data_IF_062129785718
#
_entry.id   IF_062129785718
#
_cell.length_a   1.000
_cell.length_b   1.000
_cell.length_c   1.000
_cell.angle_alpha   90.00
_cell.angle_beta   90.00
_cell.angle_gamma   90.00
#
_symmetry.space_group_name_H-M   'P 1'
#
loop_
_entity.id
_entity.type
_entity.pdbx_description
1 polymer ?
#
# COMPACT_ATOMS: atom_id res chain seq x y z
N UNK A 1 0.65 9.93 16.59
CA UNK A 1 -0.39 8.95 17.42
C UNK A 1 -1.35 9.06 18.17
N UNK A 2 -2.20 9.37 18.18
CA UNK A 2 -3.57 9.96 19.29
C UNK A 2 -4.21 8.34 20.14
N UNK A 3 -4.71 8.75 21.05
CA UNK A 3 -5.86 7.60 21.96
C UNK A 3 -6.40 6.90 21.31
N UNK A 4 -6.78 7.65 20.31
CA UNK A 4 -8.11 7.19 19.22
C UNK A 4 -7.87 5.51 18.31
N UNK A 5 -6.61 5.63 18.76
CA UNK A 5 -5.79 4.24 17.40
C UNK A 5 -5.65 2.89 18.61
N UNK A 6 -6.21 3.30 19.64
CA UNK A 6 -5.94 2.03 20.92
C UNK A 6 -7.20 1.66 21.28
N UNK A 7 -7.62 0.41 21.80
CA UNK A 7 -8.09 0.24 22.62
C UNK A 7 -8.08 0.78 24.00
N UNK A 8 -9.63 0.66 24.54
CA UNK A 8 -9.59 1.84 25.83
C UNK A 8 -9.17 0.62 26.71
N UNK A 9 -8.78 -0.27 26.79
CA UNK A 9 -7.96 -1.29 27.32
C UNK A 9 -6.60 -1.17 27.93
N UNK A 10 -6.10 -0.35 26.41
CA UNK A 10 -4.40 -0.22 26.53
C UNK A 10 -3.98 1.10 27.03
N UNK A 11 -5.56 2.49 27.58
CA UNK A 11 -4.71 3.37 27.96
C UNK A 11 -5.43 3.51 29.50
N UNK A 12 -4.16 3.74 30.17
CA UNK A 12 -3.93 4.02 31.76
C UNK A 12 -4.12 5.26 31.75
N UNK A 13 -5.05 5.60 32.45
CA UNK A 13 -5.03 7.44 33.36
C UNK A 13 -5.06 7.25 34.64
N UNK A 14 -4.87 5.96 35.38
CA UNK A 14 -4.45 5.82 36.80
C UNK A 14 -2.94 4.95 36.96
N UNK A 15 -2.36 5.07 37.69
CA UNK A 15 -1.32 4.44 38.01
C UNK A 15 -1.41 3.79 39.45
N UNK A 16 -1.17 2.40 39.86
CA UNK A 16 -1.12 1.91 41.04
C UNK A 16 0.46 2.32 41.66
N UNK A 17 0.37 2.85 42.72
CA UNK A 17 1.74 3.39 43.17
C UNK A 17 1.27 2.40 44.69
N UNK A 18 2.66 1.34 45.34
CA UNK A 18 2.41 1.29 46.86
C UNK A 18 2.99 1.97 47.19
N UNK A 19 2.62 2.79 48.69
CA UNK A 19 2.95 3.72 49.80
C UNK A 19 3.05 2.94 51.07
N UNK A 20 3.88 2.50 51.55
CA UNK A 20 3.70 1.86 53.33
C UNK A 20 2.76 0.41 53.20
N UNK A 21 3.31 0.24 51.46
CA UNK A 21 2.44 -1.44 51.73
C UNK A 21 0.71 -1.31 51.06
N UNK A 22 0.50 -0.10 51.54
CA UNK A 22 -0.84 0.44 49.95
C UNK A 22 -0.82 0.46 49.10
N UNK A 23 -1.41 0.03 48.42
CA UNK A 23 -2.08 -0.14 46.98
C UNK A 23 -2.75 1.36 46.51
N UNK A 24 -1.70 2.64 46.23
CA UNK A 24 -2.91 3.87 46.36
C UNK A 24 -3.08 3.89 44.90
N UNK A 25 -4.44 4.22 43.91
CA UNK A 25 -4.43 4.51 43.05
C UNK A 25 -4.04 6.32 42.70
N UNK A 26 -3.37 6.47 41.74
CA UNK A 26 -3.49 8.23 41.15
C UNK A 26 -3.80 8.20 39.83
N UNK A 27 -4.58 9.18 39.40
CA UNK A 27 -5.34 10.11 38.44
C UNK A 27 -4.07 10.81 37.70
N UNK A 28 -3.25 10.03 37.24
CA UNK A 28 -2.94 10.93 36.02
C UNK A 28 -3.57 12.42 34.84
N UNK A 29 -3.13 13.08 35.14
CA UNK A 29 -4.08 13.78 34.01
C UNK A 29 -3.67 14.26 32.67
N UNK A 30 -2.73 12.76 32.62
CA UNK A 30 -2.25 12.31 30.90
C UNK A 30 -2.31 10.54 31.17
N UNK A 31 -2.87 10.28 29.54
CA UNK A 31 -3.55 8.84 29.79
C UNK A 31 -1.77 7.84 29.18
N UNK A 32 -1.23 7.33 29.76
CA UNK A 32 -0.66 6.19 29.33
C UNK A 32 -0.60 5.08 28.68
N UNK A 33 -0.08 4.48 27.62
CA UNK A 33 0.35 3.46 27.45
C UNK A 33 0.65 1.93 27.70
N UNK A 34 -0.18 0.91 27.56
CA UNK A 34 0.40 0.05 27.83
C UNK A 34 1.88 -0.41 27.30
N UNK A 35 2.92 -0.97 27.83
CA UNK A 35 3.87 -1.11 27.07
C UNK A 35 3.83 -1.91 25.93
N UNK A 36 2.94 -3.09 25.54
CA UNK A 36 3.17 -3.76 24.74
C UNK A 36 1.57 -3.49 23.47
N UNK A 37 1.11 -2.34 23.63
CA UNK A 37 -0.41 -2.06 23.22
C UNK A 37 0.18 -1.67 21.22
N UNK A 38 0.28 -2.67 20.42
CA UNK A 38 -0.63 -2.34 19.12
C UNK A 38 -1.72 -1.73 18.54
N UNK A 39 -1.73 -0.68 17.52
CA UNK A 39 -2.66 0.07 17.47
C UNK A 39 -3.30 -0.87 16.77
N UNK A 40 -4.43 -0.52 17.24
CA UNK A 40 -5.99 -1.68 16.92
C UNK A 40 -6.79 -1.31 15.31
N UNK A 41 -6.87 0.37 15.97
CA UNK A 41 -7.70 0.97 14.56
C UNK A 41 -6.92 1.79 13.97
N UNK A 42 -7.05 1.38 12.78
CA UNK A 42 -6.63 1.85 11.58
C UNK A 42 -7.58 2.78 10.85
N UNK A 43 -7.27 3.83 10.40
CA UNK A 43 -8.78 4.69 9.75
C UNK A 43 -8.98 3.31 8.07
N UNK A 44 -9.59 3.33 7.96
CA UNK A 44 -10.62 2.80 6.64
C UNK A 44 -10.18 3.16 5.53
N UNK A 45 -9.58 2.74 4.14
CA UNK A 45 -8.49 2.40 2.95
C UNK A 45 -9.16 3.92 2.34
N UNK A 46 -8.77 5.06 1.83
CA UNK A 46 -9.52 6.27 1.18
C UNK A 46 -10.28 5.94 0.16
N UNK A 47 -11.61 5.98 0.18
CA UNK A 47 -12.76 5.61 -1.19
C UNK A 47 -12.17 5.84 -2.31
N UNK A 48 -10.87 6.06 -3.02
CA UNK A 48 -10.06 6.60 -4.21
C UNK A 48 -9.91 4.87 -4.55
N UNK A 49 -10.97 4.29 -5.08
CA UNK A 49 -10.65 2.96 -6.03
C UNK A 49 -10.57 3.30 -7.26
N UNK A 50 -9.05 2.59 -7.70
CA UNK A 50 -8.55 3.36 -8.85
C UNK A 50 -9.88 2.69 -10.06
N UNK A 51 -10.61 3.64 -10.65
CA UNK A 51 -11.24 3.06 -11.73
C UNK A 51 -11.04 2.24 -12.66
N UNK A 52 -11.35 0.78 -12.20
CA UNK A 52 -11.37 -0.25 -12.90
C UNK A 52 -11.45 -0.01 -14.38
N UNK A 53 -10.19 0.42 -15.57
CA UNK A 53 -10.27 0.65 -16.42
C UNK A 53 -10.51 -0.34 -17.48
N UNK A 54 -11.93 -0.61 -17.62
CA UNK A 54 -12.76 -0.98 -18.48
C UNK A 54 -11.71 -1.81 -19.54
N UNK A 55 -10.97 -3.14 -19.79
CA UNK A 55 -10.29 -3.38 -20.48
C UNK A 55 -10.68 -2.99 -21.78
N UNK A 56 -10.04 -1.69 -22.41
CA UNK A 56 -10.31 -1.00 -23.44
C UNK A 56 -9.52 -1.80 -24.51
N UNK A 57 -10.30 -2.57 -25.75
CA UNK A 57 -10.32 -3.40 -26.13
C UNK A 57 -8.84 -3.41 -26.93
N UNK A 58 -7.73 -4.44 -26.97
CA UNK A 58 -6.53 -5.06 -27.79
C UNK A 58 -6.57 -3.81 -28.44
N UNK A 59 -5.85 -2.91 -28.49
CA UNK A 59 -4.88 -1.89 -29.67
C UNK A 59 -4.32 -2.67 -31.04
N UNK A 60 -4.61 -3.28 -31.78
CA UNK A 60 -3.93 -4.47 -32.78
C UNK A 60 -2.65 -3.65 -32.51
N UNK A 61 -1.58 -3.76 -32.51
CA UNK A 61 -0.55 -3.00 -32.78
C UNK A 61 -0.30 -3.47 -34.32
N UNK A 62 -0.44 -3.09 -35.51
CA UNK A 62 0.15 -3.20 -36.72
C UNK A 62 1.62 -3.40 -36.81
N UNK A 63 2.00 -4.88 -36.64
CA UNK A 63 2.95 -4.99 -36.81
C UNK A 63 4.21 -4.46 -37.69
N UNK A 64 4.95 -3.44 -37.07
CA UNK A 64 6.06 -2.45 -38.16
C UNK A 64 6.61 -3.63 -39.60
N UNK A 65 6.63 -2.71 -40.53
CA UNK A 65 6.80 -3.76 -41.67
C UNK A 65 8.45 -4.23 -41.39
N UNK A 66 9.08 -5.41 -41.51
CA UNK A 66 10.70 -5.66 -41.37
C UNK A 66 10.76 -5.29 -42.65
N UNK A 67 11.94 -4.93 -43.29
CA UNK A 67 12.58 -4.71 -44.14
C UNK A 67 13.12 -5.70 -44.63
N UNK A 68 12.24 -6.37 -45.78
CA UNK A 68 13.37 -7.60 -46.23
C UNK A 68 14.47 -6.95 -47.48
N UNK A 69 15.58 -8.07 -46.82
CA UNK A 69 16.92 -8.04 -47.91
C UNK A 69 16.60 -8.27 -49.09
N UNK A 70 16.52 -6.95 -50.19
CA UNK A 70 17.07 -7.10 -51.60
C UNK A 70 18.27 -7.81 -51.87
N UNK A 71 17.44 -9.23 -52.36
CA UNK A 71 18.06 -10.16 -53.26
C UNK A 71 18.17 -9.78 -54.80
N UNK A 72 19.48 -8.97 -55.47
CA UNK A 72 19.39 -8.20 -56.85
C UNK A 72 19.57 -10.00 -57.76
N UNK A 73 18.66 -10.46 -58.12
CA UNK A 73 19.01 -11.66 -59.59
C UNK A 73 19.08 -10.75 -60.55
N UNK A 74 20.29 -10.72 -61.11
CA UNK A 74 21.26 -10.65 -62.13
C UNK A 74 20.88 -11.65 -63.75
N UNK A 75 20.11 -10.36 -63.99
CA UNK A 75 19.38 -11.41 -65.31
C UNK A 75 20.87 -10.96 -66.65
N UNK A 76 21.43 -12.54 -67.18
CA UNK A 76 21.74 -12.65 -68.13
C UNK A 76 20.62 -12.60 -69.27
N UNK A 77 20.97 -11.36 -70.27
CA UNK A 77 19.99 -11.16 -71.79
C UNK A 77 20.97 -12.25 -72.45
N UNK A 78 20.01 -13.13 -73.47
CA UNK A 78 21.05 -14.09 -74.40
C UNK A 78 20.26 -13.43 -75.70
N UNK A 79 20.88 -13.22 -76.42
CA UNK A 79 20.83 -12.67 -77.93
C UNK A 79 19.65 -12.99 -78.79
N UNK A 80 19.20 -12.49 -80.02
CA UNK A 80 19.08 -13.26 -80.91
C UNK A 80 19.04 -12.19 -82.06
#
# INVERSE_FOLDING_TARGET
MCELHFDVMYIFRNIEHTVNGEVVTIYKGRPLLHLENLPTQFPSPPKYQPKQLSHAGSVKREAHPRPHPAIKTLRMVTSL
#
